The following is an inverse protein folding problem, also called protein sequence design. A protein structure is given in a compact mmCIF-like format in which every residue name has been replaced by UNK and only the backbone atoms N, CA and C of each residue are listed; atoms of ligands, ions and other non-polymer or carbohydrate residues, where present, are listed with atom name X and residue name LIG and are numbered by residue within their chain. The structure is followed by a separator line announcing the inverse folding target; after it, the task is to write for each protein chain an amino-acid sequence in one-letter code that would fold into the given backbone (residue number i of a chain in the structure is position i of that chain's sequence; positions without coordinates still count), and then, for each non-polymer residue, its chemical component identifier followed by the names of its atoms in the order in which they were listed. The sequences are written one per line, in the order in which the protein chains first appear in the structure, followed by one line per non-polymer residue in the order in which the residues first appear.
data_IF_639650526524
#
_entry.id   IF_639650526524
#
_cell.length_a   1.000
_cell.length_b   1.000
_cell.length_c   1.000
_cell.angle_alpha   90.00
_cell.angle_beta   90.00
_cell.angle_gamma   90.00
#
_symmetry.space_group_name_H-M   'P 1'
#
loop_
_entity.id
_entity.type
_entity.pdbx_description
1 polymer ?
#
# COMPACT_ATOMS: atom_id res chain seq x y z
N UNK A 1 11.93 -20.34 3.76
CA UNK A 1 10.84 -19.03 4.05
C UNK A 1 9.30 -18.41 3.15
N UNK A 2 8.46 -18.38 3.44
CA UNK A 2 7.44 -18.08 2.30
C UNK A 2 7.52 -16.65 2.43
N UNK A 3 7.61 -16.20 1.30
CA UNK A 3 7.74 -14.48 1.10
C UNK A 3 5.95 -14.36 1.23
N UNK A 4 5.10 -14.42 2.25
CA UNK A 4 3.97 -14.01 2.04
C UNK A 4 3.88 -12.56 1.22
N UNK A 5 3.38 -12.91 0.02
CA UNK A 5 3.24 -11.54 -1.20
C UNK A 5 1.66 -11.25 0.00
N UNK A 6 1.98 -9.66 0.09
CA UNK A 6 0.95 -8.91 0.60
C UNK A 6 -0.58 -8.96 -0.61
N UNK A 7 -1.45 -9.29 -0.03
CA UNK A 7 -2.79 -9.33 -0.78
C UNK A 7 -3.27 -8.05 -0.96
N UNK A 8 -4.03 -7.75 -1.66
CA UNK A 8 -4.55 -6.50 -2.27
C UNK A 8 -5.20 -5.57 -0.96
N UNK A 9 -6.34 -6.49 0.01
CA UNK A 9 -6.66 -6.36 0.86
C UNK A 9 -5.93 -5.62 1.94
N UNK A 10 -4.25 -6.32 2.13
CA UNK A 10 -3.19 -6.15 3.46
C UNK A 10 -3.02 -4.62 2.80
N UNK A 11 -3.00 -4.14 1.32
CA UNK A 11 -2.39 -3.35 0.78
C UNK A 11 -3.39 -2.28 1.21
N UNK A 12 -4.76 -2.04 1.26
CA UNK A 12 -5.92 -1.02 1.51
C UNK A 12 -5.26 -1.03 3.35
N UNK A 13 -5.58 -1.77 4.01
CA UNK A 13 -4.99 -1.69 5.24
C UNK A 13 -4.07 -0.39 5.25
N UNK A 14 -3.27 -1.28 4.60
CA UNK A 14 -1.77 -0.45 5.02
C UNK A 14 -1.89 1.38 4.55
N UNK A 15 -2.60 1.32 3.46
CA UNK A 15 -3.25 3.07 3.14
C UNK A 15 -4.23 3.45 4.05
N UNK A 16 -5.17 2.96 4.59
CA UNK A 16 -5.93 3.13 5.73
C UNK A 16 -5.32 3.73 6.89
N UNK A 17 -4.30 2.88 7.60
CA UNK A 17 -3.31 2.75 8.35
C UNK A 17 -2.35 4.27 8.19
N UNK A 18 -1.84 4.30 7.19
CA UNK A 18 -0.94 5.50 6.97
C UNK A 18 -1.71 7.09 6.52
N UNK A 19 -2.86 6.63 6.14
CA UNK A 19 -3.74 7.61 6.39
C UNK A 19 -4.54 8.49 8.31
N UNK A 20 -4.43 7.33 9.00
CA UNK A 20 -4.78 7.62 10.25
C UNK A 20 -3.78 7.69 10.98
N UNK A 21 -2.48 7.47 11.20
CA UNK A 21 -0.82 7.67 11.23
C UNK A 21 -0.56 8.84 11.51
N UNK A 22 -0.87 9.86 9.98
CA UNK A 22 -0.93 11.23 9.85
C UNK A 22 0.94 11.76 10.19
N UNK A 23 1.54 9.97 9.47
CA UNK A 23 3.07 9.59 9.36
C UNK A 23 3.29 10.31 7.51
N UNK A 24 4.60 10.39 7.23
CA UNK A 24 5.45 11.05 5.68
C UNK A 24 5.61 9.37 5.67
N UNK A 25 4.91 9.29 4.55
CA UNK A 25 5.13 7.72 3.68
C UNK A 25 6.16 7.04 3.88
N UNK A 26 7.88 7.86 3.92
CA UNK A 26 8.80 7.24 4.11
C UNK A 26 9.29 6.77 5.53
N UNK A 27 8.71 7.50 6.96
CA UNK A 27 8.88 6.96 8.01
C UNK A 27 7.80 5.86 8.27
N UNK A 28 6.86 5.77 7.84
CA UNK A 28 5.79 4.86 7.63
C UNK A 28 6.03 3.38 7.23
N UNK A 29 6.77 3.92 5.84
CA UNK A 29 7.20 2.50 5.44
C UNK A 29 8.43 1.73 5.72
N UNK A 30 9.46 2.51 6.40
CA UNK A 30 10.76 2.12 7.09
C UNK A 30 10.32 1.54 8.24
N UNK A 31 9.30 1.98 9.16
CA UNK A 31 8.52 1.06 10.37
C UNK A 31 8.07 -0.10 10.66
N UNK A 32 7.58 -1.00 8.52
CA UNK A 32 7.19 -1.80 8.59
C UNK A 32 8.16 -2.52 7.85
N UNK A 33 9.14 -1.84 7.22
CA UNK A 33 9.66 -2.38 6.44
C UNK A 33 9.23 -2.89 4.77
N UNK A 34 8.99 -1.45 4.27
CA UNK A 34 8.06 -1.52 2.70
C UNK A 34 8.98 -0.85 2.30
N UNK A 35 9.19 -0.67 1.00
CA UNK A 35 9.46 0.32 0.32
C UNK A 35 8.95 1.38 -0.12
N UNK A 36 9.18 2.58 -0.21
CA UNK A 36 8.22 3.68 -0.61
C UNK A 36 7.83 3.76 -1.72
N UNK A 37 8.84 3.52 -3.01
CA UNK A 37 8.77 3.70 -3.91
C UNK A 37 7.83 2.91 -4.09
N UNK A 38 7.77 1.38 -3.52
CA UNK A 38 6.84 0.45 -4.10
C UNK A 38 5.39 0.42 -3.55
N UNK A 39 5.38 1.39 -2.61
CA UNK A 39 3.84 1.52 -1.88
C UNK A 39 3.53 2.86 -2.45
N UNK A 40 4.11 4.09 -3.05
CA UNK A 40 3.18 4.66 -4.22
C UNK A 40 3.22 4.15 -5.28
N UNK A 41 3.84 3.38 -5.80
CA UNK A 41 3.57 2.22 -7.43
C UNK A 41 1.59 1.68 -6.93
N UNK A 42 2.13 0.64 -5.48
CA UNK A 42 0.51 0.02 -5.08
C UNK A 42 -0.43 0.58 -5.04
N UNK A 43 -0.13 1.99 -4.18
CA UNK A 43 -1.73 2.88 -3.98
C UNK A 43 -1.97 3.12 -5.80
N UNK A 44 -1.28 3.83 -6.73
CA UNK A 44 -1.50 3.98 -8.14
C UNK A 44 -2.11 2.98 -8.90
N UNK A 45 -1.67 1.73 -8.62
CA UNK A 45 -1.91 0.84 -9.30
C UNK A 45 -3.68 0.07 -8.73
N UNK A 46 -3.76 0.18 -7.71
CA UNK A 46 -5.16 -0.25 -7.03
C UNK A 46 -5.94 0.91 -7.37
N UNK A 47 -5.63 2.10 -7.03
CA UNK A 47 -6.32 3.52 -6.95
C UNK A 47 -6.91 3.19 -9.03
N UNK A 48 -6.21 2.58 -9.56
CA UNK A 48 -6.63 2.56 -11.37
C UNK A 48 -7.07 0.67 -11.51
N UNK A 49 -6.87 0.08 -10.77
CA UNK A 49 -8.03 -1.57 -10.58
C UNK A 49 -9.26 -1.06 -9.53
N UNK A 50 -9.55 -0.04 -9.26
CA UNK A 50 -10.63 0.47 -8.31
C UNK A 50 -11.58 1.00 -9.80
N UNK A 51 -10.59 1.73 -10.52
CA UNK A 51 -11.26 2.43 -11.62
C UNK A 51 -11.59 1.56 -12.56
N UNK A 52 -10.75 1.03 -12.94
CA UNK A 52 -11.15 0.07 -14.18
C UNK A 52 -11.70 -1.35 -13.43
N UNK A 53 -13.01 -1.23 -12.92
CA UNK A 53 -13.93 -2.06 -12.76
C UNK A 53 -14.35 -2.49 -14.13
N UNK A 54 -14.29 -3.14 -14.57
CA UNK A 54 -14.87 -4.29 -16.03
C UNK A 54 -16.29 -3.13 -16.45
N UNK A 55 -16.09 -2.35 -17.41
CA UNK A 55 -17.72 -1.79 -18.12
C UNK A 55 -17.08 -2.18 -19.02
#
# INVERSE_FOLDING_TARGET
MSRTHRSHAQWLELFEAFEQSGQTQAAFCTERDLNPAYFSKRRRELLEQNDNGFV
#
